data_IF_438789338515
#
_entry.id   IF_438789338515
#
_cell.length_a   1.000
_cell.length_b   1.000
_cell.length_c   1.000
_cell.angle_alpha   90.00
_cell.angle_beta   90.00
_cell.angle_gamma   90.00
#
_symmetry.space_group_name_H-M   'P 1'
#
loop_
_entity.id
_entity.type
_entity.pdbx_description
1 polymer ?
#
# COMPACT_ATOMS: atom_id res chain seq x y z
N UNK A 1 -7.89 -2.81 20.20
CA UNK A 1 -6.88 -2.69 21.46
C UNK A 1 -5.66 -2.67 21.27
N UNK A 2 -4.53 -1.77 21.92
CA UNK A 2 -3.18 -1.68 21.58
C UNK A 2 -2.90 -2.51 21.95
N UNK A 3 -1.64 -3.28 21.24
CA UNK A 3 -0.87 -4.31 21.92
C UNK A 3 0.28 -3.87 22.05
N UNK A 4 1.23 -2.89 21.75
CA UNK A 4 2.43 -2.19 21.80
C UNK A 4 2.46 -0.80 22.27
N UNK A 5 3.41 -0.42 22.70
CA UNK A 5 3.74 1.10 23.13
C UNK A 5 3.66 2.41 22.11
N UNK A 6 3.63 1.66 20.80
CA UNK A 6 3.64 2.32 19.27
C UNK A 6 2.46 2.62 19.23
N UNK A 7 1.07 2.20 19.75
CA UNK A 7 -0.03 2.23 19.62
C UNK A 7 -0.44 3.32 20.94
N UNK A 8 0.11 3.31 22.03
CA UNK A 8 -0.20 4.30 22.74
C UNK A 8 -0.26 5.68 22.67
N UNK A 9 -1.42 6.59 22.79
CA UNK A 9 -1.85 8.19 22.71
C UNK A 9 -0.52 8.54 23.55
N UNK A 10 0.25 8.28 24.26
CA UNK A 10 0.93 8.86 25.30
C UNK A 10 2.83 8.38 25.18
N UNK A 11 3.05 7.23 25.08
CA UNK A 11 4.28 6.52 24.80
C UNK A 11 4.62 6.40 23.37
N UNK A 12 4.09 6.52 22.63
CA UNK A 12 4.12 5.75 21.08
C UNK A 12 5.38 6.86 20.19
N UNK A 13 5.72 8.31 20.81
CA UNK A 13 6.70 9.22 20.37
C UNK A 13 7.94 8.49 20.98
N UNK A 14 7.82 8.07 22.19
CA UNK A 14 9.39 7.61 22.92
C UNK A 14 10.11 6.43 21.99
N UNK A 15 9.09 5.90 20.72
CA UNK A 15 9.59 4.22 19.89
C UNK A 15 10.24 5.16 18.52
N UNK A 16 9.47 5.81 17.90
CA UNK A 16 9.86 6.67 17.06
C UNK A 16 8.90 7.46 16.50
N UNK A 17 8.98 8.38 15.70
CA UNK A 17 8.51 9.57 15.34
C UNK A 17 6.88 9.62 14.25
N UNK A 18 6.35 10.45 13.97
CA UNK A 18 5.00 10.06 13.55
C UNK A 18 5.40 9.85 12.15
N UNK A 19 6.61 10.53 11.67
CA UNK A 19 6.66 9.93 9.77
C UNK A 19 6.82 8.56 9.69
N UNK A 20 7.34 8.03 10.42
CA UNK A 20 7.57 6.36 10.37
C UNK A 20 6.58 5.76 11.31
N UNK A 21 6.04 5.94 11.81
CA UNK A 21 4.54 5.04 12.06
C UNK A 21 3.53 5.34 11.15
N UNK A 22 3.26 6.45 10.37
CA UNK A 22 2.19 6.69 9.55
C UNK A 22 2.89 5.80 7.90
N UNK A 23 4.14 5.35 7.87
CA UNK A 23 4.61 4.36 7.21
C UNK A 23 4.17 2.91 7.31
N UNK A 24 4.11 2.57 9.07
CA UNK A 24 3.61 1.55 9.51
C UNK A 24 2.02 0.94 9.98
N UNK A 25 1.37 2.07 8.96
CA UNK A 25 -0.45 1.81 9.74
C UNK A 25 -0.34 0.81 8.46
N UNK A 26 -1.78 0.02 8.79
CA UNK A 26 -2.35 -0.65 7.88
C UNK A 26 -2.88 -0.67 6.86
N UNK A 27 -3.16 0.70 6.52
CA UNK A 27 -3.62 2.20 5.74
C UNK A 27 -2.36 1.72 4.44
N UNK A 28 -1.35 2.20 5.15
CA UNK A 28 -0.35 2.32 4.24
C UNK A 28 0.39 1.02 3.97
N UNK A 29 0.21 0.07 4.71
CA UNK A 29 1.32 -0.75 4.17
C UNK A 29 0.01 -1.63 2.94
N UNK A 30 -1.36 -1.82 2.80
CA UNK A 30 -2.58 -2.38 1.68
C UNK A 30 -2.22 -1.27 0.58
N UNK A 31 -2.24 0.15 1.02
CA UNK A 31 -2.00 1.29 -0.39
C UNK A 31 -0.75 0.75 -1.05
N UNK A 32 0.63 0.43 -0.48
CA UNK A 32 1.55 0.18 -0.71
C UNK A 32 1.55 -1.31 -1.53
N UNK A 33 1.03 -2.17 -0.96
CA UNK A 33 0.60 -3.21 -2.33
C UNK A 33 -0.12 -3.10 -3.50
N UNK A 34 -1.05 -2.43 -3.30
CA UNK A 34 -2.00 -2.34 -4.38
C UNK A 34 -1.29 -1.11 -5.42
N UNK A 35 -0.20 -0.26 -4.97
CA UNK A 35 0.51 0.16 -6.42
C UNK A 35 1.52 -0.80 -6.70
N UNK A 36 1.74 -1.71 -5.60
CA UNK A 36 2.69 -3.01 -6.44
C UNK A 36 2.32 -3.68 -7.20
N UNK A 37 0.84 -3.91 -6.92
CA UNK A 37 0.31 -4.68 -8.40
C UNK A 37 -0.06 -3.72 -9.47
N UNK A 38 -0.42 -2.62 -9.26
CA UNK A 38 -0.80 -2.45 -10.24
C UNK A 38 0.54 -1.80 -11.16
N UNK A 39 1.94 -1.70 -10.49
CA UNK A 39 2.93 -1.62 -11.40
C UNK A 39 3.63 -3.18 -11.86
N UNK A 40 3.13 -4.06 -11.41
CA UNK A 40 3.00 -5.21 -11.71
C UNK A 40 2.20 -5.79 -13.13
N UNK A 41 1.48 -5.28 -13.12
CA UNK A 41 0.40 -5.65 -14.12
C UNK A 41 0.91 -4.77 -15.41
N UNK A 42 1.79 -3.73 -14.36
CA UNK A 42 2.32 -2.97 -16.20
C UNK A 42 3.42 -3.63 -16.50
N UNK A 43 4.20 -3.74 -16.05
CA UNK A 43 5.41 -4.88 -16.48
C UNK A 43 5.37 -5.99 -17.20
N UNK A 44 3.86 -6.47 -16.45
CA UNK A 44 3.95 -7.93 -17.20
C UNK A 44 2.80 -7.74 -18.47
N UNK A 45 1.98 -6.53 -18.67
CA UNK A 45 1.70 -6.30 -19.83
C UNK A 45 3.16 -5.65 -20.73
N UNK A 46 3.60 -5.07 -20.64
CA UNK A 46 4.95 -4.58 -21.49
C UNK A 46 5.62 -5.71 -22.07
N UNK A 47 5.71 -6.83 -20.89
CA UNK A 47 6.79 -7.79 -21.42
C UNK A 47 6.03 -9.20 -22.28
N UNK A 48 4.41 -8.99 -22.26
CA UNK A 48 3.65 -9.77 -23.18
C UNK A 48 2.96 -11.03 -21.94
N UNK A 49 3.13 -11.26 -20.83
CA UNK A 49 2.83 -12.09 -19.74
C UNK A 49 1.39 -12.18 -19.68
N UNK A 50 0.71 -11.18 -19.87
CA UNK A 50 -0.82 -10.54 -19.92
C UNK A 50 -1.15 -9.62 -21.12
N UNK A 51 -2.24 -9.95 -21.18
CA UNK A 51 -2.38 -8.69 -22.91
C UNK A 51 -2.51 -7.51 -22.03
N UNK A 52 -1.92 -6.60 -23.33
CA UNK A 52 -1.95 -4.80 -22.69
C UNK A 52 -3.29 -4.14 -22.23
N UNK A 53 -4.11 -4.57 -23.00
CA UNK A 53 -5.32 -4.22 -22.60
C UNK A 53 -5.72 -4.53 -20.49
N UNK A 54 -5.36 -5.83 -20.28
CA UNK A 54 -5.33 -6.18 -19.15
C UNK A 54 -4.46 -5.87 -18.06
N UNK A 55 -3.34 -5.46 -18.72
CA UNK A 55 -2.40 -4.48 -17.82
C UNK A 55 -3.07 -2.85 -17.33
N UNK A 56 -3.66 -2.45 -18.58
CA UNK A 56 -4.11 -0.98 -18.57
C UNK A 56 -5.49 -1.28 -17.37
N UNK A 57 -5.98 -1.92 -17.45
CA UNK A 57 -7.55 -1.96 -16.98
C UNK A 57 -7.04 -2.33 -15.58
N UNK A 58 -6.36 -3.05 -15.23
CA UNK A 58 -5.98 -3.52 -13.69
C UNK A 58 -5.33 -2.20 -12.69
N UNK A 59 -4.42 -1.75 -13.70
CA UNK A 59 -3.90 -0.66 -13.20
C UNK A 59 -4.85 1.13 -12.85
N UNK A 60 -5.73 0.56 -13.54
CA UNK A 60 -6.99 1.90 -13.51
C UNK A 60 -7.77 1.67 -12.68
N UNK A 61 -8.08 0.12 -12.42
CA UNK A 61 -9.04 -0.44 -11.52
C UNK A 61 -8.20 -0.04 -9.79
N UNK A 62 -6.80 -0.42 -9.95
CA UNK A 62 -6.24 -0.06 -8.89
C UNK A 62 -6.26 1.50 -8.48
N UNK A 63 -5.90 2.36 -9.09
CA UNK A 63 -6.04 4.05 -8.67
C UNK A 63 -6.95 4.18 -7.90
N UNK A 64 -8.24 3.55 -8.27
CA UNK A 64 -9.66 4.10 -7.91
C UNK A 64 -9.89 3.21 -6.56
N UNK A 65 -9.21 2.04 -6.03
CA UNK A 65 -9.59 1.37 -4.99
C UNK A 65 -9.13 2.50 -3.44
N UNK A 66 -10.49 2.44 -2.48
CA UNK A 66 -10.52 3.08 -1.43
C UNK A 66 -9.91 1.97 -0.46
N UNK A 67 -8.88 2.09 0.07
CA UNK A 67 -9.30 1.55 1.66
C UNK A 67 -9.71 2.26 2.68
N UNK A 68 -10.54 1.45 3.19
CA UNK A 68 -11.14 1.88 4.43
C UNK A 68 -10.69 1.16 5.78
#
# INVERSE_FOLDING_TARGET
>A
MSVSAMDSRIFRNLFGTREIRDVFTDEAYVSRMIETEAALARAESEVGVIPKDAGEMISRALRDVKIE
#
